data_IF_927273011810
#
_entry.id   IF_927273011810
#
_cell.length_a   1.000
_cell.length_b   1.000
_cell.length_c   1.000
_cell.angle_alpha   90.00
_cell.angle_beta   90.00
_cell.angle_gamma   90.00
#
_symmetry.space_group_name_H-M   'P 1'
#
loop_
_entity.id
_entity.type
_entity.pdbx_description
1 polymer ?
#
# COMPACT_ATOMS: atom_id res chain seq x y z
N UNK A 1 23.03 -7.44 -3.65
CA UNK A 1 22.37 -7.97 -4.60
C UNK A 1 20.62 -6.85 -4.00
N UNK A 2 19.44 -6.70 -4.73
CA UNK A 2 18.31 -5.68 -5.29
C UNK A 2 17.74 -6.65 -4.02
N UNK A 3 17.11 -6.16 -2.90
CA UNK A 3 16.08 -7.11 -2.04
C UNK A 3 14.86 -7.11 -2.29
N UNK A 4 14.24 -8.34 -1.59
CA UNK A 4 13.22 -8.96 -2.46
C UNK A 4 11.79 -7.76 -1.91
N UNK A 5 11.00 -8.11 -2.37
CA UNK A 5 9.76 -6.78 -2.16
C UNK A 5 8.71 -8.19 -1.79
N UNK A 6 7.90 -7.84 -0.70
CA UNK A 6 6.49 -8.05 -0.85
C UNK A 6 5.65 -6.61 -0.79
N UNK A 7 4.06 -7.09 -2.03
CA UNK A 7 3.44 -5.69 -1.79
C UNK A 7 2.14 -6.33 -1.39
N UNK A 8 2.22 -6.05 -0.09
CA UNK A 8 0.62 -6.50 0.64
C UNK A 8 -0.60 -5.87 0.31
N UNK A 9 -1.46 -6.57 0.15
CA UNK A 9 -3.13 -5.63 -0.30
C UNK A 9 -3.95 -6.41 0.66
N UNK A 10 -4.62 -5.57 1.72
CA UNK A 10 -6.17 -6.08 2.24
C UNK A 10 -6.91 -5.78 1.14
N UNK A 11 -7.94 -6.82 1.09
CA UNK A 11 -8.74 -6.89 -0.03
C UNK A 11 -10.37 -7.31 0.38
N UNK A 12 -11.15 -6.74 -0.07
CA UNK A 12 -12.61 -7.27 0.33
C UNK A 12 -13.75 -6.94 -0.74
N UNK A 13 -13.88 -7.40 -1.60
CA UNK A 13 -15.23 -6.98 -2.56
C UNK A 13 -14.75 -5.98 -3.80
N UNK A 14 -13.68 -6.10 -4.11
CA UNK A 14 -12.84 -5.33 -5.42
C UNK A 14 -13.18 -5.60 -6.65
N UNK A 15 -13.98 -6.85 -7.06
CA UNK A 15 -13.76 -7.00 -8.02
C UNK A 15 -13.72 -6.10 -9.86
N UNK A 16 -14.14 -4.62 -9.42
CA UNK A 16 -13.75 -3.72 -10.48
C UNK A 16 -12.73 -3.06 -10.22
N UNK A 17 -11.46 -3.09 -9.22
CA UNK A 17 -10.57 -2.68 -9.44
C UNK A 17 -9.45 -3.39 -8.74
N UNK A 18 -9.37 -4.44 -8.52
CA UNK A 18 -7.98 -5.49 -8.08
C UNK A 18 -7.70 -6.06 -9.06
N UNK A 19 -7.65 -6.09 -10.38
CA UNK A 19 -7.00 -6.47 -11.83
C UNK A 19 -6.07 -4.93 -12.13
N UNK A 20 -6.62 -3.79 -11.57
CA UNK A 20 -5.78 -2.36 -11.58
C UNK A 20 -4.58 -2.08 -11.47
N UNK A 21 -4.63 -2.87 -9.64
CA UNK A 21 -3.56 -2.17 -8.77
C UNK A 21 -2.68 -3.86 -9.26
N UNK A 22 -3.38 -4.73 -9.60
CA UNK A 22 -2.26 -6.12 -10.23
C UNK A 22 -1.74 -5.89 -11.38
N UNK A 23 -2.16 -5.43 -12.49
CA UNK A 23 -1.80 -4.64 -13.59
C UNK A 23 -0.28 -3.51 -13.89
N UNK A 24 -0.89 -2.81 -12.60
CA UNK A 24 0.00 -1.95 -12.20
C UNK A 24 1.47 -2.20 -11.29
N UNK A 25 1.02 -3.35 -10.90
CA UNK A 25 2.04 -3.93 -9.97
C UNK A 25 3.05 -5.16 -11.00
N UNK A 26 2.46 -5.36 -12.21
CA UNK A 26 3.14 -6.00 -13.15
C UNK A 26 3.92 -5.56 -13.64
N UNK A 27 3.26 -4.67 -13.97
CA UNK A 27 4.26 -3.45 -14.67
C UNK A 27 5.28 -2.32 -13.78
N UNK A 28 5.65 -2.54 -12.81
CA UNK A 28 6.59 -1.85 -12.16
C UNK A 28 7.93 -1.98 -13.18
N UNK A 29 8.57 -1.01 -12.65
CA UNK A 29 10.30 -1.11 -12.90
C UNK A 29 11.25 -1.91 -12.08
N UNK A 30 11.20 -2.33 -10.96
CA UNK A 30 11.37 -2.99 -10.33
C UNK A 30 11.30 -4.68 -10.52
N UNK A 31 12.71 -5.20 -10.33
CA UNK A 31 12.70 -6.42 -11.15
C UNK A 31 11.79 -7.57 -10.61
N UNK A 32 10.67 -8.13 -11.51
CA UNK A 32 9.66 -9.18 -11.26
C UNK A 32 9.75 -10.05 -10.21
N UNK A 33 11.13 -10.96 -10.76
CA UNK A 33 11.65 -12.20 -10.14
C UNK A 33 11.81 -12.05 -8.40
N UNK A 34 11.78 -10.54 -8.19
CA UNK A 34 12.22 -9.82 -6.05
C UNK A 34 10.87 -9.69 -6.14
N UNK A 35 9.51 -9.65 -6.59
CA UNK A 35 8.24 -9.08 -6.30
C UNK A 35 7.69 -10.19 -5.87
N UNK A 36 6.71 -10.23 -5.46
CA UNK A 36 5.50 -11.04 -4.24
C UNK A 36 4.58 -9.81 -4.17
N UNK A 37 3.56 -10.40 -4.50
CA UNK A 37 2.03 -9.97 -4.08
C UNK A 37 1.64 -10.55 -2.89
N UNK A 38 0.90 -10.16 -2.05
CA UNK A 38 0.11 -11.17 -0.90
C UNK A 38 -1.18 -10.36 -0.77
N UNK A 39 -2.21 -11.03 -1.22
CA UNK A 39 -3.62 -10.32 -0.59
C UNK A 39 -3.95 -10.66 0.06
N UNK A 40 -4.58 -10.29 1.58
CA UNK A 40 -5.30 -10.67 2.18
C UNK A 40 -6.88 -10.20 1.82
N UNK A 41 -7.64 -11.34 1.41
CA UNK A 41 -8.97 -11.46 1.58
C UNK A 41 -9.96 -11.75 2.61
N UNK A 42 -10.83 -10.99 2.76
CA UNK A 42 -12.05 -10.70 3.70
C UNK A 42 -13.11 -11.45 3.62
N UNK A 43 -12.81 -12.30 3.31
CA UNK A 43 -14.29 -13.29 2.41
C UNK A 43 -14.72 -12.76 1.56
N UNK A 44 -14.02 -12.08 0.60
CA UNK A 44 -15.24 -11.49 -0.37
C UNK A 44 -16.25 -12.32 -1.04
N UNK A 45 -17.38 -11.32 -1.38
CA UNK A 45 -18.94 -12.45 -1.92
C UNK A 45 -18.91 -11.97 -3.26
N UNK A 46 -18.46 -11.06 -3.97
CA UNK A 46 -18.25 -10.73 -5.16
C UNK A 46 -17.47 -11.64 -6.31
N UNK A 47 -17.04 -11.27 -7.05
CA UNK A 47 -16.09 -11.85 -8.03
C UNK A 47 -14.76 -11.69 -8.07
N UNK A 48 -14.19 -10.87 -6.43
CA UNK A 48 -12.49 -10.72 -6.78
C UNK A 48 -11.98 -11.82 -6.53
N UNK A 49 -11.86 -12.66 -6.15
CA UNK A 49 -10.94 -14.04 -5.92
C UNK A 49 -11.24 -14.42 -7.60
N UNK A 50 -12.30 -14.46 -8.07
CA UNK A 50 -11.92 -15.11 -9.79
C UNK A 50 -11.14 -14.08 -10.23
N UNK A 51 -11.26 -12.78 -10.20
CA UNK A 51 -10.69 -11.83 -11.06
C UNK A 51 -8.94 -11.82 -10.80
N UNK A 52 -8.63 -12.19 -10.06
CA UNK A 52 -7.18 -12.65 -8.97
C UNK A 52 -6.89 -14.04 -9.59
N UNK A 53 -7.72 -14.80 -9.38
CA UNK A 53 -7.36 -16.60 -10.75
C UNK A 53 -7.14 -15.97 -11.62
N UNK A 54 -7.76 -15.22 -12.91
CA UNK A 54 -7.50 -14.68 -13.95
C UNK A 54 -6.18 -14.33 -14.35
N UNK A 55 -5.99 -13.83 -13.46
CA UNK A 55 -4.57 -12.39 -13.77
C UNK A 55 -3.49 -13.13 -13.30
N UNK A 56 -3.64 -14.33 -11.92
CA UNK A 56 -2.35 -15.40 -12.10
C UNK A 56 -2.34 -16.40 -13.54
N UNK A 57 -3.26 -17.00 -13.84
CA UNK A 57 -3.21 -18.01 -14.85
C UNK A 57 -2.72 -16.60 -16.21
N UNK A 58 -2.99 -15.55 -16.49
CA UNK A 58 -2.45 -14.51 -17.80
C UNK A 58 -0.91 -14.33 -16.97
N UNK A 59 -0.20 -13.74 -15.98
CA UNK A 59 0.85 -13.59 -15.59
C UNK A 59 1.21 -14.58 -14.56
N UNK A 60 2.09 -15.76 -14.54
CA UNK A 60 2.52 -16.31 -13.94
C UNK A 60 3.67 -16.33 -13.31
N UNK A 61 4.36 -15.33 -14.07
CA UNK A 61 5.41 -14.53 -14.37
C UNK A 61 5.90 -13.74 -13.12
N UNK A 62 4.76 -13.52 -12.39
CA UNK A 62 4.92 -12.76 -11.17
C UNK A 62 4.09 -13.79 -9.29
N UNK A 63 4.83 -13.74 -9.01
CA UNK A 63 4.10 -14.18 -7.37
C UNK A 63 3.74 -13.69 -7.00
N UNK A 64 2.28 -14.46 -7.01
CA UNK A 64 0.68 -13.74 -6.52
C UNK A 64 0.36 -14.75 -5.08
N UNK A 65 0.14 -14.57 -4.04
CA UNK A 65 -0.49 -15.42 -2.85
C UNK A 65 -1.87 -14.66 -2.81
N UNK A 66 -3.18 -15.19 -2.47
CA UNK A 66 -4.04 -15.37 -1.39
C UNK A 66 -4.00 -15.73 -0.44
N UNK A 67 -4.77 -15.11 0.67
CA UNK A 67 -4.73 -15.74 2.07
C UNK A 67 -5.83 -15.05 2.48
N UNK A 68 -6.43 -15.67 3.78
CA UNK A 68 -8.07 -15.52 3.91
C UNK A 68 -7.72 -14.44 4.99
N UNK A 69 -8.77 -13.51 5.41
CA UNK A 69 -8.28 -12.57 6.87
C UNK A 69 -9.72 -12.61 7.40
N UNK A 70 -10.35 -13.97 8.20
CA UNK A 70 -11.53 -13.89 8.82
C UNK A 70 -11.58 -12.70 9.68
N UNK A 71 -10.92 -11.83 10.20
CA UNK A 71 -11.46 -10.86 10.99
C UNK A 71 -12.34 -9.70 10.01
N UNK A 72 -11.83 -9.28 8.74
CA UNK A 72 -12.48 -8.91 7.76
C UNK A 72 -12.12 -7.15 7.66
N UNK A 73 -11.22 -7.26 8.52
CA UNK A 73 -10.88 -5.61 8.62
C UNK A 73 -9.69 -5.11 8.58
N UNK A 74 -8.67 -3.45 7.70
CA UNK A 74 -7.97 -3.85 7.08
C UNK A 74 -6.73 -4.21 7.79
N UNK A 75 -6.18 -3.79 9.06
CA UNK A 75 -5.28 -4.28 9.71
C UNK A 75 -5.19 -5.42 9.91
N UNK A 76 -5.89 -6.58 10.28
CA UNK A 76 -5.82 -7.49 10.37
C UNK A 76 -5.33 -8.37 9.19
N UNK A 77 -6.05 -7.87 8.27
CA UNK A 77 -5.48 -8.13 6.57
C UNK A 77 -4.00 -7.45 6.28
N UNK A 78 -3.57 -6.73 6.66
CA UNK A 78 -2.40 -6.23 6.64
C UNK A 78 -1.61 -7.22 7.32
N UNK A 79 -1.87 -7.20 8.77
CA UNK A 79 -0.60 -8.34 9.35
C UNK A 79 -0.49 -9.53 9.10
N UNK A 80 -1.84 -10.15 8.35
CA UNK A 80 -1.92 -11.94 7.89
C UNK A 80 -1.00 -11.88 6.88
N UNK A 81 -1.12 -10.68 6.10
CA UNK A 81 -0.04 -10.36 4.56
C UNK A 81 0.65 -10.64 4.83
N UNK A 82 1.78 -9.93 5.59
CA UNK A 82 3.11 -9.44 6.68
C UNK A 82 3.64 -11.11 6.85
N UNK A 83 2.44 -11.39 7.79
CA UNK A 83 3.04 -12.75 8.13
C UNK A 83 3.29 -14.02 7.02
N UNK A 84 2.39 -14.09 6.04
CA UNK A 84 2.64 -14.97 4.69
C UNK A 84 3.59 -14.46 3.50
N UNK A 85 4.23 -13.28 3.89
CA UNK A 85 5.22 -12.80 2.85
C UNK A 85 6.61 -12.98 3.32
N UNK A 86 7.51 -13.11 2.37
CA UNK A 86 8.84 -13.44 2.29
C UNK A 86 9.85 -12.25 2.06
N UNK A 87 9.14 -10.98 1.29
CA UNK A 87 9.85 -9.93 1.22
C UNK A 87 10.50 -9.64 2.15
N UNK A 88 12.05 -8.79 2.19
CA UNK A 88 12.76 -8.16 3.02
C UNK A 88 12.26 -6.51 2.95
N UNK A 89 11.52 -6.45 1.85
CA UNK A 89 10.93 -4.96 1.95
C UNK A 89 9.24 -5.42 2.21
N UNK A 90 8.64 -4.32 2.56
CA UNK A 90 7.33 -4.80 3.20
C UNK A 90 6.52 -2.91 2.18
N UNK A 91 5.51 -3.37 1.16
CA UNK A 91 5.19 -2.42 0.37
C UNK A 91 3.45 -2.61 0.55
N UNK A 92 3.23 -1.45 0.92
CA UNK A 92 1.65 -1.54 1.22
C UNK A 92 0.95 -1.16 0.36
N UNK A 93 -0.23 -1.48 -0.51
CA UNK A 93 -1.30 -0.98 -1.55
C UNK A 93 -2.59 -1.53 -1.23
N UNK A 94 -3.49 -0.20 -1.39
CA UNK A 94 -5.33 -1.06 -0.92
C UNK A 94 -5.62 -1.50 -2.46
N UNK A 95 -6.70 -1.84 -2.44
CA UNK A 95 -6.73 -3.09 -3.67
C UNK A 95 -7.62 -2.02 -4.87
N UNK A 96 -7.61 -1.12 -4.70
CA UNK A 96 -8.35 0.40 -5.75
C UNK A 96 -6.95 1.18 -6.11
N UNK A 97 -5.69 0.97 -5.70
CA UNK A 97 -4.74 1.80 -6.32
C UNK A 97 -4.11 1.51 -7.25
N UNK A 98 -3.89 2.82 -7.92
CA UNK A 98 -2.68 2.51 -8.98
C UNK A 98 -1.47 3.18 -8.95
N UNK A 99 -0.40 2.81 -8.64
CA UNK A 99 0.90 2.89 -8.15
C UNK A 99 2.00 3.05 -9.37
N UNK A 100 2.17 4.57 -9.40
CA UNK A 100 3.47 4.50 -10.65
C UNK A 100 4.29 3.44 -11.06
N UNK A 101 4.44 3.56 -12.03
CA UNK A 101 5.44 2.35 -13.08
C UNK A 101 7.24 1.98 -11.76
N UNK A 102 7.39 3.53 -11.60
CA UNK A 102 8.90 3.30 -10.63
C UNK A 102 8.48 3.75 -9.15
N UNK A 103 7.50 3.98 -8.38
CA UNK A 103 6.90 3.43 -6.78
C UNK A 103 7.75 2.28 -6.05
N UNK A 104 7.78 1.20 -6.37
CA UNK A 104 8.74 -0.12 -6.04
C UNK A 104 10.33 0.67 -6.37
N UNK A 105 10.79 0.81 -6.89
CA UNK A 105 11.91 0.94 -7.25
C UNK A 105 12.81 1.93 -6.15
N UNK A 106 11.60 3.27 -6.53
CA UNK A 106 11.61 4.75 -5.37
C UNK A 106 11.93 4.31 -4.00
N UNK A 107 11.00 3.62 -3.72
CA UNK A 107 10.82 3.27 -1.99
C UNK A 107 12.07 2.28 -1.59
N UNK A 108 12.00 1.39 -2.82
CA UNK A 108 13.46 0.68 -2.30
C UNK A 108 15.10 1.25 -1.90
N UNK A 109 15.44 2.10 -3.27
CA UNK A 109 16.42 3.16 -3.23
C UNK A 109 16.09 3.91 -1.77
N UNK A 110 15.17 4.53 -1.50
CA UNK A 110 15.10 5.74 -0.35
C UNK A 110 15.65 4.34 0.56
N UNK A 111 14.59 3.47 1.22
CA UNK A 111 14.60 2.56 2.38
C UNK A 111 16.06 2.03 2.42
N UNK A 112 16.88 1.84 1.29
CA UNK A 112 18.35 1.36 1.00
C UNK A 112 19.36 2.24 1.92
N UNK A 113 18.86 3.93 1.35
CA UNK A 113 19.81 4.90 1.63
C UNK A 113 19.42 5.34 2.50
N UNK A 114 18.73 4.79 3.36
CA UNK A 114 18.41 4.66 4.83
C UNK A 114 17.56 6.48 5.47
N UNK A 115 17.10 7.23 4.11
CA UNK A 115 16.36 8.38 4.31
C UNK A 115 15.21 8.11 5.26
N UNK A 116 14.65 7.60 5.32
CA UNK A 116 13.70 7.13 6.69
C UNK A 116 12.96 5.60 6.84
N UNK A 117 12.40 5.51 7.78
CA UNK A 117 11.58 4.04 8.21
C UNK A 117 10.25 3.32 7.10
N UNK A 118 9.82 4.99 6.93
CA UNK A 118 8.59 4.45 6.27
C UNK A 118 8.72 5.38 5.20
N UNK A 119 8.48 5.08 4.18
CA UNK A 119 8.34 6.03 2.55
C UNK A 119 7.10 5.85 1.99
N UNK A 120 6.52 7.04 1.42
CA UNK A 120 5.40 7.03 1.10
C UNK A 120 5.05 7.97 -0.38
N UNK A 121 4.24 7.85 -1.50
CA UNK A 121 4.47 8.93 -2.06
C UNK A 121 2.86 9.50 -2.35
N UNK A 122 3.01 10.75 -3.33
CA UNK A 122 1.84 11.68 -3.11
C UNK A 122 0.96 10.87 -3.66
N UNK A 123 -0.56 11.22 -3.18
CA UNK A 123 -1.67 10.57 -4.14
C UNK A 123 -2.03 11.95 -5.83
N UNK A 124 -2.11 10.88 -6.46
CA UNK A 124 -2.77 11.55 -7.55
C UNK A 124 -4.66 11.11 -7.49
N UNK A 125 -5.47 11.79 -6.45
CA UNK A 125 -7.06 12.03 -6.06
C UNK A 125 -7.47 11.99 -7.55
N UNK A 126 -8.33 10.87 -8.29
CA UNK A 126 -9.55 10.96 -9.39
C UNK A 126 -10.40 10.71 -9.05
N UNK A 127 -11.35 11.69 -9.92
CA UNK A 127 -12.94 11.28 -9.14
C UNK A 127 -13.43 9.51 -10.32
N UNK A 128 -13.96 8.85 -8.93
CA UNK A 128 -14.90 7.63 -8.96
C UNK A 128 -15.63 7.55 -10.21
N UNK A 129 -15.66 8.58 -10.70
CA UNK A 129 -17.15 8.68 -12.10
C UNK A 129 -16.84 10.11 -12.78
N UNK A 130 -17.37 10.14 -13.52
CA UNK A 130 -17.31 11.53 -15.19
C UNK A 130 -18.46 12.62 -14.09
N UNK A 131 -18.81 11.72 -12.58
CA UNK A 131 -19.88 13.20 -12.12
C UNK A 131 -19.23 14.06 -11.52
N UNK A 132 -20.09 15.26 -11.63
CA UNK A 132 -19.79 16.89 -11.13
C UNK A 132 -19.70 16.86 -9.72
N UNK A 133 -20.15 15.92 -9.15
CA UNK A 133 -20.63 15.51 -7.31
C UNK A 133 -18.94 14.76 -7.19
N UNK A 134 -18.44 13.45 -8.19
CA UNK A 134 -17.00 12.96 -8.38
C UNK A 134 -15.93 13.87 -7.98
N UNK A 135 -15.94 14.99 -9.13
CA UNK A 135 -15.25 15.61 -9.59
C UNK A 135 -14.89 16.72 -8.94
N UNK A 136 -15.85 17.42 -7.99
CA UNK A 136 -16.61 18.01 -6.73
C UNK A 136 -15.31 17.43 -5.46
N UNK A 137 -15.51 16.06 -5.33
CA UNK A 137 -15.50 15.54 -3.53
C UNK A 137 -13.92 15.21 -4.15
N UNK A 138 -12.91 15.00 -5.31
CA UNK A 138 -11.80 14.70 -5.59
C UNK A 138 -11.19 15.97 -5.08
N UNK A 139 -11.46 17.17 -6.51
CA UNK A 139 -11.07 18.73 -6.10
C UNK A 139 -10.99 18.77 -4.46
N UNK A 140 -12.19 18.16 -3.74
CA UNK A 140 -12.07 18.67 -1.89
C UNK A 140 -11.28 17.62 -1.34
N UNK A 141 -10.93 16.64 -1.61
CA UNK A 141 -9.87 15.84 -1.28
C UNK A 141 -8.61 16.30 -1.71
N UNK A 142 -7.90 17.04 -2.39
CA UNK A 142 -6.64 17.30 -3.07
C UNK A 142 -6.70 18.82 -2.24
N UNK A 143 -7.45 19.55 -1.39
CA UNK A 143 -7.59 20.85 -1.18
C UNK A 143 -7.15 21.23 0.40
N UNK A 144 -5.98 21.96 0.19
CA UNK A 144 -5.43 22.09 1.95
C UNK A 144 -6.43 22.25 2.87
N UNK A 145 -7.10 22.97 2.48
CA UNK A 145 -8.11 23.75 3.23
C UNK A 145 -9.21 22.59 3.95
N UNK A 146 -9.46 21.61 3.15
CA UNK A 146 -10.31 20.50 3.40
C UNK A 146 -10.08 19.37 4.20
N UNK A 147 -8.35 19.11 4.01
CA UNK A 147 -7.15 18.15 4.43
C UNK A 147 -6.27 18.29 5.58
N UNK A 148 -6.31 19.87 5.88
CA UNK A 148 -5.35 20.05 6.72
C UNK A 148 -3.72 19.73 6.40
N UNK A 149 -3.24 18.97 7.35
CA UNK A 149 -1.88 18.61 7.30
C UNK A 149 -1.50 16.91 6.09
N UNK A 150 -2.45 16.42 5.47
CA UNK A 150 -2.07 15.56 5.20
C UNK A 150 -1.29 15.82 3.57
N UNK A 151 -0.57 16.37 3.62
CA UNK A 151 0.99 16.91 2.46
C UNK A 151 0.71 15.74 1.34
N UNK A 152 0.24 14.64 1.73
CA UNK A 152 0.49 13.55 0.40
C UNK A 152 -0.50 13.81 0.16
N UNK A 153 -1.52 14.68 -0.07
CA UNK A 153 -2.86 14.73 -0.86
C UNK A 153 -2.48 15.80 -1.67
N UNK A 154 -1.38 16.86 -1.58
CA UNK A 154 -1.81 17.99 -2.03
C UNK A 154 -0.08 18.69 -2.81
N UNK A 155 1.18 17.84 -1.86
CA UNK A 155 2.10 18.28 -1.79
C UNK A 155 2.64 17.94 -3.57
N UNK A 156 4.05 18.62 -3.92
CA UNK A 156 4.69 18.15 -5.14
C UNK A 156 5.54 18.10 -4.77
N UNK A 157 6.41 17.84 -3.24
CA UNK A 157 7.92 18.36 -2.82
C UNK A 157 7.98 17.13 -2.20
N UNK A 158 8.97 16.69 -2.12
CA UNK A 158 9.53 15.90 -1.26
C UNK A 158 10.14 15.86 0.27
N UNK A 159 9.33 15.53 1.05
CA UNK A 159 10.08 16.34 2.46
C UNK A 159 9.78 15.17 3.69
N UNK A 160 10.00 15.34 4.57
CA UNK A 160 9.87 14.35 5.93
C UNK A 160 8.40 15.07 6.77
N UNK A 161 7.51 13.71 7.23
CA UNK A 161 6.19 14.48 6.94
C UNK A 161 5.46 13.55 8.41
N UNK A 162 4.66 13.50 9.07
CA UNK A 162 4.07 12.39 10.02
C UNK A 162 3.62 11.41 9.96
N UNK A 163 2.75 11.62 8.24
CA UNK A 163 2.21 10.12 7.94
C UNK A 163 2.24 10.17 6.17
N UNK A 164 2.15 9.17 6.07
CA UNK A 164 1.89 8.73 4.82
C UNK A 164 0.67 7.46 4.58
N UNK A 165 -0.25 7.48 4.15
CA UNK A 165 -0.75 5.87 3.74
C UNK A 165 -0.57 5.29 3.67
N UNK A 166 0.00 4.72 2.55
CA UNK A 166 0.59 3.48 2.07
C UNK A 166 2.19 3.69 2.23
N UNK A 167 2.73 2.91 3.12
CA UNK A 167 3.88 2.84 3.20
C UNK A 167 5.09 1.82 2.78
N UNK A 168 6.05 2.01 2.55
CA UNK A 168 6.99 1.14 2.37
C UNK A 168 7.83 0.99 3.49
N UNK A 169 8.35 -0.16 3.79
CA UNK A 169 9.61 -0.57 5.27
C UNK A 169 10.23 -1.62 5.17
N UNK A 170 11.45 -1.43 5.44
CA UNK A 170 12.11 -2.77 6.05
C UNK A 170 11.36 -3.77 6.95
N UNK A 171 11.33 -4.79 6.43
CA UNK A 171 10.70 -6.13 7.11
C UNK A 171 10.97 -5.89 8.75
N UNK A 172 12.32 -5.48 9.11
CA UNK A 172 12.57 -5.73 10.33
C UNK A 172 12.14 -4.64 11.26
N UNK A 173 11.59 -3.77 10.79
CA UNK A 173 10.52 -2.59 11.25
C UNK A 173 9.65 -3.20 11.78
N UNK A 174 8.73 -4.12 11.62
CA UNK A 174 7.63 -4.62 12.51
C UNK A 174 8.02 -5.95 13.26
N UNK A 175 9.22 -6.65 13.41
CA UNK A 175 10.01 -6.81 14.73
C UNK A 175 10.38 -6.09 15.90
N UNK A 176 10.72 -4.40 15.42
CA UNK A 176 11.24 -3.63 16.33
C UNK A 176 9.90 -3.04 17.41
N UNK A 177 8.88 -2.64 15.95
CA UNK A 177 7.93 -1.36 16.68
C UNK A 177 6.50 -2.49 17.17
N UNK A 178 6.40 -3.55 16.59
CA UNK A 178 5.28 -4.51 16.44
C UNK A 178 4.35 -3.90 15.07
N UNK A 179 3.03 -4.84 15.02
CA UNK A 179 2.75 -4.82 13.57
C UNK A 179 1.99 -3.73 13.78
N UNK A 180 0.61 -4.05 12.88
CA UNK A 180 -0.27 -2.87 12.98
C UNK A 180 -1.39 -3.34 13.71
N UNK A 181 -1.74 -2.31 14.70
CA UNK A 181 -3.24 -2.43 16.34
C UNK A 181 -4.53 -3.02 14.79
N UNK A 182 -4.99 -4.35 15.43
CA UNK A 182 -6.05 -4.99 15.35
C UNK A 182 -7.52 -4.71 15.81
N UNK A 183 -7.13 -3.72 16.43
CA UNK A 183 -8.43 -3.16 17.25
C UNK A 183 -9.09 -1.90 17.24
N UNK A 184 -8.22 -1.44 16.16
CA UNK A 184 -8.55 0.26 15.18
C UNK A 184 -9.16 -0.19 13.71
N UNK A 185 -10.51 0.58 13.44
CA UNK A 185 -11.06 -0.03 12.86
C UNK A 185 -10.79 0.79 11.40
N UNK A 186 -9.97 2.35 11.93
CA UNK A 186 -9.79 3.20 10.48
C UNK A 186 -8.42 3.87 11.13
N UNK A 187 -7.47 4.46 10.43
CA UNK A 187 -6.49 4.97 10.79
C UNK A 187 -5.05 4.20 11.29
N UNK A 188 -5.59 2.83 10.71
CA UNK A 188 -4.16 1.83 11.48
C UNK A 188 -2.38 2.65 10.89
N UNK A 189 -2.59 3.16 9.62
CA UNK A 189 -1.58 4.39 9.13
C UNK A 189 -0.77 4.90 10.05
N UNK A 190 -2.34 5.67 10.60
CA UNK A 190 -1.45 6.97 11.63
C UNK A 190 -1.04 5.98 12.69
N UNK A 191 -1.46 5.14 13.39
CA UNK A 191 -0.87 4.86 14.50
C UNK A 191 0.41 4.35 14.53
N UNK A 192 0.85 3.48 13.25
CA UNK A 192 1.85 3.05 12.87
C UNK A 192 2.79 3.82 12.52
N UNK A 193 2.70 4.93 12.01
CA UNK A 193 3.27 6.22 11.65
C UNK A 193 3.58 6.86 13.21
N UNK A 194 3.54 6.99 14.34
CA UNK A 194 3.04 7.67 15.55
C UNK A 194 4.17 6.60 16.08
N UNK A 195 4.20 5.56 16.26
CA UNK A 195 5.36 4.51 16.76
C UNK A 195 6.51 4.86 16.36
N UNK A 196 6.16 4.84 14.95
CA UNK A 196 7.59 5.16 14.35
C UNK A 196 8.44 6.41 15.04
N UNK A 197 7.57 7.72 14.40
CA UNK A 197 8.14 8.43 15.39
C UNK A 197 8.67 8.75 16.84
N UNK A 198 7.94 7.76 17.40
CA UNK A 198 8.04 7.44 18.87
C UNK A 198 9.41 7.03 19.25
N UNK A 199 9.46 5.94 18.58
CA UNK A 199 10.85 5.04 18.38
C UNK A 199 11.92 6.46 18.05
N UNK A 200 11.97 7.33 17.31
CA UNK A 200 12.92 8.08 16.78
C UNK A 200 12.80 8.05 15.28
N UNK A 201 12.32 7.16 14.91
CA UNK A 201 12.09 7.00 13.23
C UNK A 201 11.72 8.12 12.51
N UNK A 202 11.83 8.04 11.18
CA UNK A 202 11.37 9.18 10.27
C UNK A 202 10.27 8.60 9.25
N UNK A 203 9.51 9.49 8.52
CA UNK A 203 8.71 9.36 7.27
C UNK A 203 8.95 10.20 6.59
N UNK A 204 9.01 9.75 5.25
CA UNK A 204 9.73 10.09 4.16
C UNK A 204 8.39 10.07 2.95
N UNK A 205 8.07 11.19 2.53
CA UNK A 205 6.73 11.42 1.48
C UNK A 205 7.84 12.12 0.12
N UNK A 206 7.58 11.09 -0.78
CA UNK A 206 8.59 11.55 -2.12
C UNK A 206 7.53 12.06 -3.68
#
# INVERSE_FOLDING_TARGET
MAPTVSVIIPCRNEEKTIHLVLDAIHGQSYPRELLQVVIADGFSEDRTREEIAVFKTAHPDLDVLVVDNPKRVIPSGLNTAIRSSAGEIIVRMDAHSIPNKDYIALCVDALESDIAQNIGGVWDIQPGNEGWIARAIAAAAGNPLAVGDAHYRFTDKAAYVDTVPYGAYKRSLFDEIGHFDESLLANEDYELNTRILQSGGKIWLD
#
